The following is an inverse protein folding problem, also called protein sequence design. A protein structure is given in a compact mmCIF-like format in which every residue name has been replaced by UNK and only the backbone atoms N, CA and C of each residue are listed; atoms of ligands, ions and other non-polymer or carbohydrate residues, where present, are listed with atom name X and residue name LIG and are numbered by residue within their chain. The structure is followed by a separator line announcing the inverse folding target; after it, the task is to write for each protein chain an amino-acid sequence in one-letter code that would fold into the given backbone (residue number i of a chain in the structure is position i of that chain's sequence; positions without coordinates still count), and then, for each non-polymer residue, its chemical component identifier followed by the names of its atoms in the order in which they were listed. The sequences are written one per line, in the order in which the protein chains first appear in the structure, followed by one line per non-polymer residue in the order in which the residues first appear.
data_IF_778797435028
#
_entry.id   IF_778797435028
#
_cell.length_a   1.000
_cell.length_b   1.000
_cell.length_c   1.000
_cell.angle_alpha   90.00
_cell.angle_beta   90.00
_cell.angle_gamma   90.00
#
_symmetry.space_group_name_H-M   'P 1'
#
loop_
_entity.id
_entity.type
_entity.pdbx_description
1 polymer ?
#
# COMPACT_ATOMS: atom_id res chain seq x y z
N UNK A 1 11.81 -4.79 14.00
CA UNK A 1 10.73 -4.16 14.12
C UNK A 1 9.16 -4.56 14.64
N UNK A 2 9.00 -5.92 14.60
CA UNK A 2 7.90 -6.32 15.06
C UNK A 2 7.60 -5.76 16.76
N UNK A 3 8.96 -6.65 17.28
CA UNK A 3 8.95 -5.98 18.94
C UNK A 3 9.14 -4.89 19.21
N UNK A 4 9.44 -3.70 18.62
CA UNK A 4 9.46 -2.23 18.49
C UNK A 4 7.89 -2.31 18.83
N UNK A 5 7.06 -2.35 17.47
CA UNK A 5 5.62 -1.86 17.88
C UNK A 5 4.83 -2.64 18.91
N UNK A 6 4.94 -3.90 18.86
CA UNK A 6 4.63 -5.04 20.06
C UNK A 6 4.73 -3.95 21.42
N UNK A 7 6.03 -3.32 22.13
CA UNK A 7 6.04 -2.77 23.23
C UNK A 7 5.82 -1.30 23.44
N UNK A 8 5.16 -0.74 22.39
CA UNK A 8 4.20 0.44 21.74
C UNK A 8 3.05 0.16 22.23
N UNK A 9 2.54 -0.87 21.79
CA UNK A 9 0.60 -0.99 21.37
C UNK A 9 0.27 -2.18 21.80
N UNK A 10 1.19 -2.78 22.47
CA UNK A 10 0.63 -4.10 22.78
C UNK A 10 0.27 -5.28 21.75
N UNK A 11 0.24 -4.87 20.79
CA UNK A 11 0.01 -5.72 19.39
C UNK A 11 1.57 -5.77 18.19
N UNK A 12 1.46 -7.33 17.73
CA UNK A 12 1.76 -7.67 16.82
C UNK A 12 1.63 -7.40 15.44
N UNK A 13 2.20 -6.47 14.45
CA UNK A 13 1.71 -5.98 13.39
C UNK A 13 1.50 -7.96 12.32
N UNK A 14 0.29 -8.12 11.59
CA UNK A 14 1.07 -9.36 11.00
C UNK A 14 0.52 -8.60 9.14
N UNK A 15 0.67 -7.44 9.28
CA UNK A 15 0.87 -6.98 7.41
C UNK A 15 1.74 -6.62 7.32
N UNK A 16 2.37 -6.79 6.38
CA UNK A 16 3.89 -5.94 5.91
C UNK A 16 3.29 -5.09 4.29
N UNK A 17 4.05 -4.47 4.06
CA UNK A 17 4.45 -3.99 2.54
C UNK A 17 5.81 -3.81 2.45
N UNK A 18 6.80 -4.76 1.05
CA UNK A 18 7.97 -4.32 0.64
C UNK A 18 8.05 -3.26 0.54
N UNK A 19 9.33 -1.86 0.49
CA UNK A 19 9.77 -1.15 -0.01
C UNK A 19 9.69 -0.68 -1.50
N UNK A 20 9.40 -0.21 -1.90
CA UNK A 20 9.17 -0.71 -3.67
C UNK A 20 7.84 -1.81 -4.05
N UNK A 21 7.11 -2.26 -3.40
CA UNK A 21 6.23 -3.00 -3.18
C UNK A 21 7.23 -4.93 -3.89
N UNK A 22 6.29 -5.46 -4.22
CA UNK A 22 7.13 -6.98 -4.46
C UNK A 22 7.75 -7.28 -5.70
N UNK A 23 6.98 -6.11 -6.65
CA UNK A 23 7.54 -6.12 -8.09
C UNK A 23 8.60 -4.99 -8.01
N UNK A 24 9.52 -5.11 -6.95
CA UNK A 24 10.74 -4.26 -6.85
C UNK A 24 12.05 -4.73 -7.85
N UNK A 25 12.64 -3.78 -8.31
CA UNK A 25 13.31 -4.18 -9.39
C UNK A 25 14.86 -3.94 -8.71
N UNK A 26 14.97 -2.77 -8.06
CA UNK A 26 16.37 -2.12 -7.33
C UNK A 26 16.96 -3.51 -6.55
N UNK A 27 16.63 -3.89 -6.33
CA UNK A 27 16.99 -5.14 -5.02
C UNK A 27 17.90 -6.14 -6.02
N UNK A 28 17.28 -6.96 -6.99
CA UNK A 28 17.65 -7.70 -8.30
C UNK A 28 19.33 -7.43 -8.03
N UNK A 29 19.70 -6.03 -8.65
CA UNK A 29 20.70 -5.78 -8.74
C UNK A 29 21.78 -5.89 -7.59
N UNK A 30 21.28 -6.37 -6.41
CA UNK A 30 22.36 -6.47 -5.21
C UNK A 30 21.67 -8.01 -5.12
N UNK A 31 21.03 -8.57 -5.02
CA UNK A 31 20.67 -10.07 -4.67
C UNK A 31 19.57 -10.63 -5.69
N UNK A 32 20.07 -11.26 -6.47
CA UNK A 32 18.87 -11.84 -7.80
C UNK A 32 17.88 -13.31 -7.33
N UNK A 33 16.98 -12.97 -7.47
CA UNK A 33 15.64 -13.82 -6.53
C UNK A 33 15.15 -13.68 -4.96
N UNK A 34 15.97 -12.16 -4.50
CA UNK A 34 15.96 -11.46 -3.27
C UNK A 34 14.43 -11.64 -2.91
N UNK A 35 13.34 -11.26 -3.92
CA UNK A 35 11.75 -10.86 -3.62
C UNK A 35 11.19 -11.89 -3.70
N UNK A 36 11.47 -13.08 -4.64
CA UNK A 36 10.74 -14.35 -4.36
C UNK A 36 11.33 -15.29 -2.81
N UNK A 37 12.23 -14.72 -2.55
CA UNK A 37 12.77 -15.01 -1.06
C UNK A 37 12.14 -14.91 0.05
N UNK A 38 12.38 -13.39 -0.01
CA UNK A 38 11.50 -12.45 0.77
C UNK A 38 9.88 -12.64 0.70
N UNK A 39 9.44 -12.64 -0.18
CA UNK A 39 7.49 -12.98 -0.71
C UNK A 39 7.50 -14.28 0.73
N UNK A 40 8.16 -15.47 0.26
CA UNK A 40 7.99 -16.91 0.97
C UNK A 40 8.12 -16.96 2.60
N UNK A 41 9.68 -15.83 2.70
CA UNK A 41 9.78 -15.78 4.11
C UNK A 41 9.09 -15.19 5.52
N UNK A 42 8.42 -14.15 4.58
CA UNK A 42 7.41 -13.36 5.60
C UNK A 42 6.33 -13.91 5.88
N UNK A 43 5.64 -14.89 4.41
CA UNK A 43 4.23 -15.76 4.43
C UNK A 43 4.45 -17.05 5.57
N UNK A 44 5.67 -17.59 5.43
CA UNK A 44 5.96 -18.63 6.12
C UNK A 44 6.06 -17.81 7.99
N UNK A 45 6.73 -16.91 8.19
CA UNK A 45 5.88 -16.41 9.25
C UNK A 45 5.26 -15.59 9.67
N UNK A 46 3.69 -16.14 9.15
CA UNK A 46 2.82 -15.70 9.54
C UNK A 46 2.22 -14.37 8.91
N UNK A 47 3.11 -13.57 8.36
CA UNK A 47 3.00 -12.60 8.25
C UNK A 47 1.96 -12.16 6.98
N UNK A 48 0.95 -11.04 6.42
CA UNK A 48 0.47 -10.93 5.00
C UNK A 48 1.49 -9.95 4.14
N UNK A 49 1.85 -9.68 2.87
CA UNK A 49 1.87 -8.78 2.74
C UNK A 49 1.33 -8.43 1.46
N UNK A 50 0.82 -7.46 1.30
CA UNK A 50 0.15 -6.19 0.23
C UNK A 50 0.96 -5.38 -0.39
N UNK A 51 0.41 -5.53 -2.06
CA UNK A 51 1.23 -4.16 -2.60
C UNK A 51 -0.29 -3.27 -2.98
N UNK A 52 -0.30 -2.85 -4.02
CA UNK A 52 -1.54 -1.70 -4.30
C UNK A 52 -1.94 -2.15 -5.25
N UNK A 53 -3.26 -1.83 -6.08
CA UNK A 53 -3.66 -1.46 -7.16
C UNK A 53 -4.38 0.28 -7.57
N UNK A 54 -4.05 0.97 -6.20
CA UNK A 54 -4.14 2.16 -7.05
C UNK A 54 -2.88 3.29 -6.47
N UNK A 55 -2.38 3.93 -7.31
CA UNK A 55 -1.05 4.93 -6.69
C UNK A 55 -1.50 6.39 -7.04
N UNK A 56 -1.49 6.84 -5.73
CA UNK A 56 -1.85 8.29 -5.52
C UNK A 56 -0.75 9.59 -6.50
N UNK A 57 0.40 9.05 -6.93
CA UNK A 57 1.36 9.45 -7.45
C UNK A 57 2.50 10.35 -6.45
N UNK A 58 2.04 10.26 -5.35
CA UNK A 58 2.56 11.12 -4.00
C UNK A 58 4.06 10.57 -3.95
N UNK A 59 4.85 9.37 -4.30
CA UNK A 59 6.11 9.19 -4.19
C UNK A 59 7.04 9.57 -5.14
N UNK A 60 6.62 10.66 -5.74
CA UNK A 60 7.26 11.04 -6.90
C UNK A 60 6.75 11.69 -8.46
N UNK A 61 5.75 11.65 -8.50
CA UNK A 61 4.85 11.38 -9.72
C UNK A 61 4.21 13.16 -9.38
N UNK A 62 3.85 13.43 -8.32
CA UNK A 62 3.33 15.12 -8.22
C UNK A 62 3.45 15.20 -7.09
N UNK A 63 3.56 16.56 -6.71
CA UNK A 63 2.95 17.37 -5.45
C UNK A 63 2.23 18.25 -5.08
N UNK A 64 1.35 17.87 -5.95
CA UNK A 64 0.07 18.75 -5.85
C UNK A 64 -1.50 17.68 -5.04
N UNK A 65 -1.28 18.29 -3.84
CA UNK A 65 -3.04 18.05 -3.39
C UNK A 65 -4.26 17.69 -4.40
N UNK A 66 -4.38 17.98 -5.06
CA UNK A 66 -5.19 18.08 -6.26
C UNK A 66 -5.47 16.82 -7.31
N UNK A 67 -4.25 16.94 -7.62
CA UNK A 67 -3.43 15.92 -8.25
C UNK A 67 -3.76 14.48 -7.72
N UNK A 68 -3.08 14.60 -6.29
CA UNK A 68 -3.59 13.26 -5.44
C UNK A 68 -4.52 12.86 -5.43
N UNK A 69 -5.28 13.64 -5.00
CA UNK A 69 -6.86 13.48 -5.13
C UNK A 69 -7.61 13.03 -6.63
N UNK A 70 -7.22 13.62 -7.71
CA UNK A 70 -7.61 13.42 -9.08
C UNK A 70 -7.03 11.81 -9.29
N UNK A 71 -5.87 11.30 -9.13
CA UNK A 71 -5.31 10.20 -9.21
C UNK A 71 -5.71 9.04 -8.53
N UNK A 72 -6.14 9.13 -7.30
CA UNK A 72 -6.71 7.87 -6.29
C UNK A 72 -8.49 7.34 -6.70
N UNK A 73 -9.01 8.96 -7.31
CA UNK A 73 -10.51 8.71 -7.44
C UNK A 73 -10.48 8.01 -8.99
N UNK A 74 -9.89 8.39 -9.81
CA UNK A 74 -9.35 8.06 -11.18
C UNK A 74 -9.52 6.09 -11.15
N UNK A 75 -8.42 6.00 -10.12
CA UNK A 75 -7.80 4.68 -10.04
C UNK A 75 -8.97 3.67 -9.37
N UNK A 76 -9.71 4.11 -8.27
CA UNK A 76 -11.02 3.57 -7.78
C UNK A 76 -12.04 3.51 -8.52
N UNK A 77 -12.09 4.24 -9.63
CA UNK A 77 -13.55 4.58 -10.30
C UNK A 77 -13.17 3.27 -11.64
N UNK A 78 -12.05 2.43 -11.27
CA UNK A 78 -11.21 1.89 -12.80
C UNK A 78 -10.96 0.75 -12.07
N UNK A 79 -11.55 0.40 -10.27
CA UNK A 79 -11.51 -1.19 -9.84
C UNK A 79 -13.04 -1.47 -9.00
N UNK A 80 -13.20 -2.77 -9.04
CA UNK A 80 -14.33 -3.01 -7.50
C UNK A 80 -13.41 -2.88 -6.69
N UNK A 81 -12.81 -3.24 -6.31
CA UNK A 81 -11.49 -3.22 -4.92
C UNK A 81 -10.48 -2.62 -5.47
N UNK A 82 -10.33 -1.52 -4.15
CA UNK A 82 -9.20 -0.68 -4.53
C UNK A 82 -8.16 -0.86 -3.33
N UNK A 83 -6.89 -1.05 -3.44
CA UNK A 83 -5.90 -1.17 -2.32
C UNK A 83 -5.02 0.45 -2.63
N UNK A 84 -5.02 1.40 -1.82
CA UNK A 84 -4.42 2.69 -2.52
C UNK A 84 -3.25 3.04 -1.61
N UNK A 85 -2.39 3.10 -2.45
CA UNK A 85 -0.55 3.58 -1.81
C UNK A 85 -0.72 5.05 -1.59
N UNK A 86 -0.58 6.05 -0.64
CA UNK A 86 -0.62 7.06 -0.03
C UNK A 86 0.28 7.28 1.12
N UNK A 87 0.90 8.20 1.02
CA UNK A 87 2.15 8.19 2.45
C UNK A 87 1.89 9.45 3.46
N UNK A 88 2.12 9.13 4.31
CA UNK A 88 1.63 10.21 5.53
C UNK A 88 2.43 11.28 5.88
N UNK A 89 3.91 10.96 5.02
CA UNK A 89 4.62 11.69 5.23
C UNK A 89 5.09 13.22 4.28
N UNK A 90 4.08 12.93 3.35
CA UNK A 90 3.67 14.04 2.55
C UNK A 90 2.30 14.66 2.82
N UNK A 91 3.04 16.24 3.20
CA UNK A 91 1.53 17.18 3.62
C UNK A 91 0.78 17.54 2.34
N UNK A 92 1.07 17.27 1.53
CA UNK A 92 -0.05 17.33 -0.04
C UNK A 92 -0.95 16.04 -0.30
N UNK A 93 0.02 14.76 0.34
CA UNK A 93 -1.17 14.02 0.26
C UNK A 93 -1.71 13.66 1.20
N UNK A 94 -1.23 14.16 2.33
CA UNK A 94 -2.60 14.02 4.04
C UNK A 94 -3.67 14.60 3.38
N UNK A 95 -3.31 16.00 2.88
CA UNK A 95 -4.39 17.03 2.77
C UNK A 95 -5.69 16.73 2.07
N UNK A 96 -5.36 16.21 0.81
CA UNK A 96 -6.13 14.94 0.07
C UNK A 96 -7.11 14.05 0.47
N UNK A 97 -6.50 13.47 1.76
CA UNK A 97 -7.34 12.13 2.35
C UNK A 97 -8.55 12.47 2.28
N UNK A 98 -9.02 13.60 3.42
CA UNK A 98 -10.78 14.42 3.86
C UNK A 98 -11.51 14.10 2.27
N UNK A 99 -11.11 14.33 1.24
CA UNK A 99 -11.77 15.17 0.28
C UNK A 99 -11.61 13.01 -0.65
N UNK A 100 -10.52 12.12 -0.34
CA UNK A 100 -11.19 11.24 -1.49
C UNK A 100 -12.06 10.40 -0.36
N UNK A 101 -11.99 10.46 1.20
CA UNK A 101 -13.10 9.85 1.60
C UNK A 101 -14.71 10.26 1.20
N UNK A 102 -14.37 11.60 1.40
CA UNK A 102 -16.05 12.40 1.06
C UNK A 102 -16.64 11.79 0.06
N UNK A 103 -15.81 12.27 -1.24
CA UNK A 103 -15.96 11.35 -2.63
C UNK A 103 -16.45 10.17 -2.99
N UNK A 104 -15.68 9.27 -2.06
CA UNK A 104 -16.08 7.92 -1.89
C UNK A 104 -17.67 7.43 -0.82
N UNK A 105 -17.46 8.38 0.08
CA UNK A 105 -18.83 7.54 0.93
C UNK A 105 -20.14 8.09 -0.51
N UNK A 106 -20.08 9.75 -0.63
CA UNK A 106 -20.87 10.25 -1.79
C UNK A 106 -21.08 9.52 -2.70
N UNK A 107 -20.28 8.74 -3.17
CA UNK A 107 -20.41 7.51 -4.87
C UNK A 107 -20.47 6.14 -4.18
N UNK A 108 -21.01 5.92 -2.81
CA UNK A 108 -21.77 4.75 -2.93
C UNK A 108 -20.26 3.57 -2.38
N UNK A 109 -19.10 4.11 -2.35
CA UNK A 109 -17.95 3.41 -1.68
C UNK A 109 -17.64 3.07 -0.40
N UNK A 110 -17.35 1.84 0.37
CA UNK A 110 -17.09 1.91 1.31
C UNK A 110 -15.08 1.87 1.93
N UNK A 111 -15.11 2.84 2.91
CA UNK A 111 -13.85 2.59 3.28
C UNK A 111 -14.07 1.19 4.52
N UNK A 112 -13.27 0.61 4.10
CA UNK A 112 -12.37 -0.54 5.50
C UNK A 112 -10.69 -0.62 5.57
N UNK A 113 -10.52 -0.79 6.51
CA UNK A 113 -9.54 -1.37 7.36
C UNK A 113 -8.59 -2.56 6.60
N UNK A 114 -7.60 -2.23 6.02
CA UNK A 114 -6.96 -3.77 5.75
C UNK A 114 -6.40 -4.54 6.52
N UNK A 115 -6.88 -6.16 6.39
CA UNK A 115 -6.76 -6.91 7.34
C UNK A 115 -6.07 -8.34 6.81
N UNK A 116 -5.75 -9.10 7.13
CA UNK A 116 -5.63 -10.39 6.98
C UNK A 116 -6.51 -11.29 5.97
N UNK A 117 -7.94 -10.59 6.22
CA UNK A 117 -8.98 -11.34 5.56
C UNK A 117 -9.15 -10.26 4.37
N UNK A 118 -8.63 -9.27 4.36
CA UNK A 118 -8.42 -8.14 2.62
C UNK A 118 -7.98 -9.38 1.57
N UNK A 119 -9.04 -8.93 -0.24
CA UNK A 119 -8.72 -9.73 -0.72
C UNK A 119 -6.84 -9.17 -1.09
N UNK A 120 -6.38 -10.28 -1.95
CA UNK A 120 -5.12 -10.62 -1.80
C UNK A 120 -4.98 -9.13 -3.13
N UNK A 121 -3.62 -8.14 -3.15
CA UNK A 121 -3.16 -7.14 -4.25
C UNK A 121 -2.08 -7.86 -4.11
N UNK A 122 -1.81 -7.89 -5.15
CA UNK A 122 0.15 -8.63 -5.25
C UNK A 122 0.10 -8.12 -6.77
N UNK A 123 1.95 -7.50 -6.99
CA UNK A 123 2.61 -6.93 -7.95
C UNK A 123 3.01 -8.38 -8.81
N UNK A 124 3.28 -8.54 -9.85
CA UNK A 124 4.27 -9.52 -9.99
C UNK A 124 5.27 -9.41 -9.56
N UNK A 125 6.24 -10.13 -9.38
CA UNK A 125 7.86 -10.55 -8.73
C UNK A 125 8.30 -10.38 -10.03
N UNK A 126 9.52 -9.43 -9.79
CA UNK A 126 10.36 -9.08 -10.52
C UNK A 126 11.63 -9.71 -10.01
N UNK A 127 12.37 -10.43 -10.00
CA UNK A 127 13.89 -10.94 -9.58
C UNK A 127 15.11 -9.97 -9.94
#
# INVERSE_FOLDING_TARGET
MSDIIYSQTGSRPTLVRFPGGSSNSVSKKYCRGIMTELAKDVTDQGYKYYDWNVSSGDAGGTTSTSEVYQNVINGIQSHNVSVVLQHDIKSFSVDAVESIIQWGLANGYTFLPLTTSSPDVHHGINN
#
